data_IF_720765916779
#
_entry.id   IF_720765916779
#
_cell.length_a   1.000
_cell.length_b   1.000
_cell.length_c   1.000
_cell.angle_alpha   90.00
_cell.angle_beta   90.00
_cell.angle_gamma   90.00
#
_symmetry.space_group_name_H-M   'P 1'
#
loop_
_entity.id
_entity.type
_entity.pdbx_description
1 polymer ?
#
# COMPACT_ATOMS: atom_id res chain seq x y z
N UNK A 1 -21.77 37.34 40.74
CA UNK A 1 -22.12 36.53 39.49
C UNK A 1 -21.05 35.65 39.08
N UNK A 2 -21.43 34.66 39.03
CA UNK A 2 -19.95 33.62 39.51
C UNK A 2 -20.00 33.61 37.18
N UNK A 3 -18.74 33.02 36.62
CA UNK A 3 -18.72 32.89 34.82
C UNK A 3 -19.41 31.65 34.62
N UNK A 4 -20.03 31.04 33.62
CA UNK A 4 -20.55 30.66 33.43
C UNK A 4 -19.17 29.39 32.87
N UNK A 5 -18.97 28.50 32.93
CA UNK A 5 -17.98 27.05 32.56
C UNK A 5 -18.67 26.40 31.44
N UNK A 6 -17.86 26.37 30.29
CA UNK A 6 -18.45 25.61 29.08
C UNK A 6 -18.18 24.25 29.46
N UNK A 7 -19.35 23.28 30.04
CA UNK A 7 -19.02 22.12 29.55
C UNK A 7 -19.09 21.21 28.46
N UNK A 8 -17.33 20.36 28.48
CA UNK A 8 -17.23 19.91 27.26
C UNK A 8 -18.24 18.76 26.71
N UNK A 9 -19.38 18.67 25.78
CA UNK A 9 -20.25 17.95 25.66
C UNK A 9 -19.50 17.05 24.35
N UNK A 10 -18.52 16.98 24.37
CA UNK A 10 -18.15 16.28 23.32
C UNK A 10 -17.75 14.58 23.38
N UNK A 11 -18.53 13.43 23.77
CA UNK A 11 -18.38 12.57 24.17
C UNK A 11 -19.08 11.46 23.34
N UNK A 12 -20.54 12.08 22.53
CA UNK A 12 -21.22 10.96 21.42
C UNK A 12 -20.73 10.52 20.38
N UNK A 13 -20.06 11.53 19.82
CA UNK A 13 -19.48 10.98 18.45
C UNK A 13 -17.99 10.75 18.36
N UNK A 14 -17.05 9.60 18.85
CA UNK A 14 -16.05 9.12 18.59
C UNK A 14 -15.89 8.27 17.48
N UNK A 15 -15.90 8.65 16.69
CA UNK A 15 -15.64 8.22 14.69
C UNK A 15 -14.56 6.63 15.33
N UNK A 16 -14.88 5.73 15.07
CA UNK A 16 -14.54 4.28 15.15
C UNK A 16 -12.82 5.14 13.58
N UNK A 17 -11.90 4.99 14.93
CA UNK A 17 -10.33 5.15 13.90
C UNK A 17 -10.05 3.73 13.83
N UNK A 18 -9.98 3.97 12.43
CA UNK A 18 -9.46 2.20 11.34
C UNK A 18 -8.18 2.42 12.34
N UNK A 19 -8.07 1.01 12.84
CA UNK A 19 -6.84 0.47 13.12
C UNK A 19 -5.42 0.46 12.01
N UNK A 20 -5.11 1.85 11.87
CA UNK A 20 -3.97 2.20 11.07
C UNK A 20 -2.60 1.33 11.68
N UNK A 21 -2.27 0.07 10.62
CA UNK A 21 -0.78 -0.34 10.72
C UNK A 21 -0.50 -0.79 9.37
N UNK A 22 0.51 -1.80 9.46
CA UNK A 22 1.04 -2.78 8.11
C UNK A 22 0.60 -4.02 9.05
N UNK A 23 -0.06 -4.59 9.88
CA UNK A 23 -1.09 -5.47 9.84
C UNK A 23 -2.77 -5.37 9.15
N UNK A 24 -2.89 -4.05 9.66
CA UNK A 24 -3.83 -4.39 8.92
C UNK A 24 -4.30 -4.24 7.43
N UNK A 25 -3.05 -4.53 6.22
CA UNK A 25 -2.25 -4.44 5.12
C UNK A 25 -2.37 -5.65 4.73
N UNK A 26 -1.49 -6.45 5.38
CA UNK A 26 -1.28 -7.57 5.57
C UNK A 26 -2.05 -8.70 5.79
N UNK A 27 -3.08 -8.63 6.59
CA UNK A 27 -4.30 -9.37 6.80
C UNK A 27 -5.28 -8.70 6.75
N UNK A 28 -5.84 -8.61 5.28
CA UNK A 28 -6.86 -7.92 5.01
C UNK A 28 -7.61 -8.78 3.56
N UNK A 29 -8.83 -8.32 4.09
CA UNK A 29 -9.86 -9.39 3.22
C UNK A 29 -10.36 -8.64 2.16
N UNK A 30 -9.76 -7.19 2.43
CA UNK A 30 -10.73 -6.49 1.20
C UNK A 30 -9.96 -6.23 0.06
N UNK A 31 -10.76 -6.77 -1.09
CA UNK A 31 -10.24 -6.10 -2.32
C UNK A 31 -9.91 -5.57 -3.03
N UNK A 32 -10.10 -4.17 -2.75
CA UNK A 32 -9.97 -3.42 -3.18
C UNK A 32 -8.14 -2.96 -2.87
N UNK A 33 -7.53 -3.37 -1.23
CA UNK A 33 -6.96 -3.22 -1.00
C UNK A 33 -5.63 -4.26 -1.79
N UNK A 34 -6.13 -5.58 -1.58
CA UNK A 34 -5.94 -6.84 -2.40
C UNK A 34 -5.40 -6.22 -3.74
N UNK A 35 -6.13 -5.95 -4.84
CA UNK A 35 -5.78 -5.61 -5.94
C UNK A 35 -4.76 -4.43 -6.40
N UNK A 36 -4.84 -3.68 -4.93
CA UNK A 36 -3.66 -2.84 -5.17
C UNK A 36 -2.55 -3.04 -4.92
N UNK A 37 -2.14 -4.32 -4.10
CA UNK A 37 -0.99 -4.93 -3.50
C UNK A 37 -0.57 -6.22 -4.63
N UNK A 38 -1.54 -6.44 -5.26
CA UNK A 38 -1.16 -7.10 -6.48
C UNK A 38 -0.75 -6.23 -7.76
N UNK A 39 -1.37 -5.41 -8.30
CA UNK A 39 -0.71 -4.70 -9.15
C UNK A 39 0.65 -3.71 -9.28
N UNK A 40 1.02 -3.40 -7.22
CA UNK A 40 1.90 -2.66 -6.99
C UNK A 40 3.19 -4.19 -7.60
N UNK A 41 3.30 -5.15 -7.08
CA UNK A 41 3.86 -6.50 -7.21
C UNK A 41 3.95 -7.17 -8.05
N UNK A 42 3.13 -6.98 -9.33
CA UNK A 42 3.08 -7.26 -11.06
C UNK A 42 4.09 -6.47 -11.80
N UNK A 43 3.49 -4.82 -11.17
CA UNK A 43 4.50 -4.28 -11.24
C UNK A 43 6.50 -3.81 -11.24
N UNK A 44 6.68 -4.53 -10.31
CA UNK A 44 7.80 -5.25 -9.50
C UNK A 44 8.36 -5.60 -10.66
N UNK A 45 7.79 -6.98 -10.27
CA UNK A 45 8.48 -8.03 -11.44
C UNK A 45 8.55 -7.42 -12.91
N UNK A 46 7.41 -6.87 -13.52
CA UNK A 46 7.40 -6.75 -15.25
C UNK A 46 8.76 -5.84 -15.29
N UNK A 47 9.11 -5.04 -14.27
CA UNK A 47 10.48 -4.16 -13.91
C UNK A 47 11.54 -5.30 -14.09
N UNK A 48 11.63 -6.02 -13.24
CA UNK A 48 12.38 -6.83 -12.72
C UNK A 48 12.55 -7.74 -14.23
N UNK A 49 11.86 -8.44 -14.13
CA UNK A 49 11.61 -10.02 -15.57
C UNK A 49 12.01 -8.93 -16.68
N UNK A 50 11.43 -7.67 -17.22
CA UNK A 50 11.59 -6.69 -18.06
C UNK A 50 13.18 -6.62 -18.46
N UNK A 51 14.06 -6.24 -17.29
CA UNK A 51 15.20 -6.17 -17.27
C UNK A 51 16.30 -7.54 -17.52
N UNK A 52 15.65 -8.35 -17.06
CA UNK A 52 16.26 -9.78 -16.98
C UNK A 52 16.43 -10.19 -18.33
N UNK A 53 15.02 -9.93 -18.95
CA UNK A 53 14.88 -10.17 -20.70
C UNK A 53 15.86 -9.55 -21.65
N UNK A 54 15.88 -8.26 -21.03
CA UNK A 54 17.05 -7.36 -22.00
C UNK A 54 18.18 -7.75 -21.80
N UNK A 55 18.78 -7.58 -20.47
CA UNK A 55 20.41 -8.77 -20.24
C UNK A 55 20.28 -9.91 -21.43
N UNK A 56 19.89 -10.89 -21.45
CA UNK A 56 19.33 -11.72 -22.26
C UNK A 56 19.68 -11.47 -23.54
N UNK A 57 18.99 -10.94 -23.97
CA UNK A 57 18.87 -9.85 -25.11
C UNK A 57 20.29 -9.39 -25.52
N UNK A 58 21.01 -8.62 -24.77
CA UNK A 58 22.32 -7.83 -24.78
C UNK A 58 23.12 -9.13 -25.11
N UNK A 59 23.33 -10.02 -24.04
CA UNK A 59 24.18 -11.33 -24.43
C UNK A 59 23.84 -11.89 -25.74
N UNK A 60 23.03 -12.02 -25.75
CA UNK A 60 22.82 -12.43 -27.84
C UNK A 60 22.89 -11.91 -28.73
N UNK A 61 23.48 -10.31 -28.46
CA UNK A 61 23.14 -9.35 -29.41
C UNK A 61 24.83 -9.35 -29.88
N UNK A 62 25.77 -9.96 -29.13
CA UNK A 62 27.18 -10.04 -29.33
C UNK A 62 27.33 -11.23 -29.77
N UNK A 63 27.92 -11.60 -31.11
CA UNK A 63 28.32 -12.54 -32.59
C UNK A 63 28.98 -13.80 -31.25
N UNK A 64 29.76 -14.23 -30.07
CA UNK A 64 30.65 -14.86 -29.60
C UNK A 64 30.12 -14.99 -28.78
N UNK A 65 29.67 -14.48 -28.04
CA UNK A 65 29.31 -14.92 -25.83
C UNK A 65 30.65 -13.48 -25.52
#
# INVERSE_FOLDING_TARGET
>A
MAPATPSSSLGTLRRPVTTGGWKAWLFTVDHKKLGIMYMATALFFFIVGGLEAVLIRLQLAAPNG
#
